data_IF_209682376828
#
_entry.id   IF_209682376828
#
_cell.length_a   1.000
_cell.length_b   1.000
_cell.length_c   1.000
_cell.angle_alpha   90.00
_cell.angle_beta   90.00
_cell.angle_gamma   90.00
#
_symmetry.space_group_name_H-M   'P 1'
#
loop_
_entity.id
_entity.type
_entity.pdbx_description
1 polymer ?
#
# COMPACT_ATOMS: atom_id res chain seq x y z
N UNK A 1 14.50 16.35 16.18
CA UNK A 1 14.12 16.38 14.90
C UNK A 1 14.44 14.68 14.47
N UNK A 2 13.41 13.83 14.54
CA UNK A 2 13.50 12.39 13.75
C UNK A 2 13.49 12.90 12.74
N UNK A 3 15.15 12.23 11.71
CA UNK A 3 15.11 11.72 10.49
C UNK A 3 14.30 10.99 9.78
N UNK A 4 13.69 11.47 9.04
CA UNK A 4 12.63 10.03 7.98
C UNK A 4 13.57 9.05 7.94
N UNK A 5 13.15 8.10 8.13
CA UNK A 5 13.82 6.49 7.48
C UNK A 5 12.80 5.92 6.27
N UNK A 6 12.94 6.57 5.17
CA UNK A 6 12.84 5.80 3.60
C UNK A 6 13.80 4.75 3.37
N UNK A 7 14.28 3.66 3.14
CA UNK A 7 14.77 2.64 3.05
C UNK A 7 14.20 1.83 1.84
N UNK A 8 15.30 1.98 0.69
CA UNK A 8 14.97 1.19 -0.72
C UNK A 8 15.81 -0.12 -0.32
N UNK A 9 15.54 -1.14 -0.70
CA UNK A 9 16.08 -1.99 -0.82
C UNK A 9 16.22 -3.59 -2.01
N UNK A 10 17.29 -3.29 -2.76
CA UNK A 10 17.29 -4.36 -3.82
C UNK A 10 17.92 -6.02 -3.75
N UNK A 11 18.15 -6.43 -3.31
CA UNK A 11 19.07 -7.63 -2.90
C UNK A 11 19.01 -8.14 -5.18
N UNK A 12 19.64 -8.88 -4.81
CA UNK A 12 20.40 -9.65 -6.72
C UNK A 12 18.81 -11.05 -6.16
N UNK A 13 18.76 -11.85 -5.48
CA UNK A 13 17.28 -12.21 -5.03
C UNK A 13 17.02 -12.11 -3.86
N UNK A 14 15.69 -12.67 -3.63
CA UNK A 14 14.55 -12.60 -2.76
C UNK A 14 15.10 -12.84 -1.58
N UNK A 15 16.20 -13.78 -1.12
CA UNK A 15 16.92 -13.97 0.50
C UNK A 15 17.78 -12.79 0.53
N UNK A 16 18.53 -12.51 -0.04
CA UNK A 16 19.21 -10.86 -0.14
C UNK A 16 18.95 -10.19 -0.03
N UNK A 17 17.31 -9.32 -0.61
CA UNK A 17 16.27 -8.83 -0.13
C UNK A 17 15.98 -8.63 1.25
N UNK A 18 15.49 -10.28 1.49
CA UNK A 18 15.04 -10.41 3.21
C UNK A 18 15.61 -10.43 3.89
N UNK A 19 17.25 -10.58 4.03
CA UNK A 19 18.21 -10.24 4.95
C UNK A 19 18.50 -8.83 4.75
N UNK A 20 18.84 -8.34 3.61
CA UNK A 20 18.95 -6.73 3.84
C UNK A 20 17.44 -5.82 4.63
N UNK A 21 16.26 -6.39 4.75
CA UNK A 21 15.12 -5.32 5.26
C UNK A 21 15.42 -6.51 6.49
N UNK A 22 15.58 -7.33 6.95
CA UNK A 22 16.04 -7.87 8.37
C UNK A 22 16.65 -7.14 8.64
N UNK A 23 18.58 -6.66 8.44
CA UNK A 23 19.12 -5.99 9.13
C UNK A 23 18.79 -4.77 8.77
N UNK A 24 18.14 -4.06 8.26
CA UNK A 24 17.94 -2.43 8.46
C UNK A 24 17.00 -2.04 9.72
N UNK A 25 15.76 -3.38 9.13
CA UNK A 25 14.88 -3.39 10.41
C UNK A 25 15.44 -3.57 11.98
N UNK A 26 16.26 -4.84 12.10
CA UNK A 26 16.84 -4.74 13.10
C UNK A 26 17.97 -3.67 13.44
N UNK A 27 18.39 -3.17 13.04
CA UNK A 27 19.28 -1.76 13.40
C UNK A 27 18.33 -0.35 13.63
N UNK A 28 16.96 -0.41 13.26
CA UNK A 28 16.25 0.57 13.46
C UNK A 28 15.18 -0.30 14.84
N UNK A 29 15.79 -1.14 15.62
CA UNK A 29 15.08 -1.77 16.78
C UNK A 29 13.56 -2.11 16.11
N UNK A 30 12.96 -2.22 14.90
CA UNK A 30 11.89 -2.82 14.65
C UNK A 30 12.16 -4.40 14.04
N UNK A 31 10.83 -4.63 14.74
CA UNK A 31 10.49 -6.14 14.55
C UNK A 31 8.98 -6.72 14.00
N UNK A 32 7.80 -5.75 13.91
CA UNK A 32 6.79 -5.79 13.88
C UNK A 32 6.49 -4.75 12.69
N UNK A 33 6.25 -5.27 11.11
CA UNK A 33 5.92 -4.64 10.72
C UNK A 33 4.22 -5.18 9.47
N UNK A 34 4.18 -4.17 8.95
CA UNK A 34 2.53 -3.94 8.38
C UNK A 34 2.82 -3.73 6.90
N UNK A 35 2.46 -4.14 6.14
CA UNK A 35 2.94 -4.82 4.80
C UNK A 35 1.65 -4.56 3.63
N UNK A 36 2.20 -4.08 2.90
CA UNK A 36 1.07 -4.18 1.51
C UNK A 36 2.09 -4.50 0.51
N UNK A 37 1.67 -5.00 -0.65
CA UNK A 37 2.59 -4.96 -2.05
C UNK A 37 1.13 -4.71 -3.57
N UNK A 38 2.27 -4.62 -4.40
CA UNK A 38 1.16 -4.72 -5.77
C UNK A 38 2.36 -4.20 -6.66
N UNK A 39 1.46 -4.12 -7.98
CA UNK A 39 2.32 -3.53 -8.86
C UNK A 39 2.50 -1.65 -9.00
N UNK A 40 1.47 -1.07 -8.09
CA UNK A 40 1.37 0.30 -8.06
C UNK A 40 1.52 1.24 -9.41
N UNK A 41 0.97 0.36 -10.72
CA UNK A 41 0.95 0.63 -12.04
C UNK A 41 -0.43 1.75 -12.37
N UNK A 42 -0.97 2.14 -11.78
CA UNK A 42 -1.95 2.79 -11.55
C UNK A 42 -1.79 4.56 -11.05
N UNK A 43 -2.47 5.41 -11.88
CA UNK A 43 -1.87 6.93 -11.49
C UNK A 43 -2.13 7.60 -10.68
N UNK A 44 -1.48 8.35 -9.98
CA UNK A 44 -0.98 8.71 -8.63
C UNK A 44 -2.36 9.32 -7.66
N UNK A 45 -3.03 9.35 -8.49
CA UNK A 45 -4.69 9.79 -7.55
C UNK A 45 -5.54 8.88 -7.20
N UNK A 46 -5.16 7.40 -7.99
CA UNK A 46 -6.07 5.82 -7.52
C UNK A 46 -4.84 5.57 -6.59
N UNK A 47 -3.56 6.22 -6.55
CA UNK A 47 -2.90 5.08 -5.46
C UNK A 47 -2.66 5.61 -4.26
N UNK A 48 -2.47 6.90 -4.41
CA UNK A 48 -1.81 7.46 -2.60
C UNK A 48 -3.12 7.05 -2.35
N UNK A 49 -3.94 7.67 -2.73
CA UNK A 49 -5.50 8.16 -1.44
C UNK A 49 -5.86 6.85 -0.72
N UNK A 50 -5.65 5.54 -1.79
CA UNK A 50 -6.04 4.18 -1.41
C UNK A 50 -5.20 3.77 -0.48
N UNK A 51 -3.58 3.86 -0.70
CA UNK A 51 -2.73 3.24 0.06
C UNK A 51 -2.65 3.97 1.39
N UNK A 52 -2.91 5.19 1.21
CA UNK A 52 -2.83 5.96 2.64
C UNK A 52 -4.08 5.32 3.31
N UNK A 53 -5.38 5.53 2.93
CA UNK A 53 -6.37 5.38 3.78
C UNK A 53 -6.73 3.91 3.90
N UNK A 54 -5.95 2.34 3.51
CA UNK A 54 -6.24 1.29 4.60
C UNK A 54 -4.23 1.49 5.40
N UNK A 55 -3.36 2.17 5.04
CA UNK A 55 -1.92 2.07 6.30
C UNK A 55 -2.96 3.25 7.46
N UNK A 56 -3.65 4.17 7.06
CA UNK A 56 -4.38 5.32 8.07
C UNK A 56 -5.29 4.21 9.16
N UNK A 57 -6.35 3.00 8.24
CA UNK A 57 -6.89 2.58 9.16
C UNK A 57 -6.04 1.20 9.78
N UNK A 58 -5.16 0.38 9.64
CA UNK A 58 -3.99 0.13 10.26
C UNK A 58 -3.31 0.43 11.21
N UNK A 59 -3.27 1.80 10.90
CA UNK A 59 -2.40 2.84 12.19
C UNK A 59 -3.48 3.17 13.64
N UNK A 60 -5.07 3.11 13.46
CA UNK A 60 -5.87 3.57 14.20
C UNK A 60 -6.30 2.05 14.87
N UNK A 61 -6.26 0.64 14.34
CA UNK A 61 -7.05 -0.39 14.58
C UNK A 61 -5.96 -1.89 14.89
N UNK A 62 -4.93 -0.90 14.32
CA UNK A 62 -4.29 -2.35 14.63
C UNK A 62 -2.71 -2.01 15.45
N UNK A 63 -2.26 -1.26 14.32
CA UNK A 63 -0.52 -1.02 14.59
C UNK A 63 -0.38 -0.32 15.68
N UNK A 64 1.00 -0.75 17.11
CA UNK A 64 1.89 -0.35 17.53
C UNK A 64 2.11 1.06 17.37
N UNK A 65 2.24 2.15 17.96
CA UNK A 65 3.40 3.21 17.37
C UNK A 65 4.81 3.19 17.34
N UNK A 66 5.54 1.82 17.19
CA UNK A 66 6.63 1.19 17.07
C UNK A 66 6.93 0.29 15.71
N UNK A 67 5.30 -0.25 15.41
CA UNK A 67 5.69 -1.10 14.57
C UNK A 67 5.62 -0.08 12.86
N UNK A 68 6.81 -1.05 11.85
CA UNK A 68 7.08 -0.38 10.56
C UNK A 68 5.76 -0.67 9.62
N UNK A 69 5.70 0.29 8.84
CA UNK A 69 5.14 -0.18 7.47
C UNK A 69 6.31 -0.49 6.29
N UNK A 70 5.85 -1.50 5.27
CA UNK A 70 6.65 -2.04 4.57
C UNK A 70 5.61 -2.04 3.24
N UNK A 71 6.34 -1.75 1.86
CA UNK A 71 5.69 -1.31 0.79
C UNK A 71 6.56 -2.33 -0.04
N UNK A 72 6.36 -3.72 -0.13
CA UNK A 72 6.87 -4.10 -1.30
C UNK A 72 6.34 -4.16 -2.98
N UNK A 73 7.45 -3.86 -3.58
CA UNK A 73 7.11 -3.19 -5.19
C UNK A 73 7.71 -4.50 -5.79
N UNK A 74 7.03 -5.12 -7.16
CA UNK A 74 6.94 -6.03 -8.31
C UNK A 74 8.16 -5.30 -9.07
N UNK A 75 9.14 -5.65 -9.08
CA UNK A 75 10.47 -4.87 -9.71
C UNK A 75 9.84 -5.01 -11.56
N UNK A 76 10.47 -4.26 -11.80
CA UNK A 76 10.81 -4.16 -13.72
C UNK A 76 10.45 -5.34 -14.40
N UNK A 77 11.74 -6.55 -13.71
CA UNK A 77 11.23 -7.63 -14.31
C UNK A 77 10.36 -8.53 -14.01
N UNK A 78 9.46 -8.71 -12.68
CA UNK A 78 8.37 -9.26 -12.30
C UNK A 78 6.99 -8.43 -13.14
N UNK A 79 7.06 -6.68 -13.28
CA UNK A 79 6.02 -6.65 -14.21
C UNK A 79 6.25 -6.81 -15.41
N UNK A 80 7.17 -7.46 -16.03
CA UNK A 80 7.59 -7.64 -17.50
C UNK A 80 6.61 -9.13 -17.46
N UNK A 81 7.12 -10.23 -16.50
CA UNK A 81 6.76 -11.24 -16.63
C UNK A 81 4.95 -11.23 -16.46
N UNK A 82 4.70 -10.45 -15.49
CA UNK A 82 2.88 -9.89 -15.60
C UNK A 82 2.12 -9.27 -16.44
N UNK A 83 3.04 -8.60 -17.30
CA UNK A 83 2.39 -8.10 -18.37
C UNK A 83 2.37 -9.14 -19.09
N UNK A 84 3.37 -9.73 -19.40
CA UNK A 84 3.54 -11.05 -20.62
C UNK A 84 2.30 -11.95 -20.57
N UNK A 85 2.28 -12.22 -19.35
CA UNK A 85 1.15 -13.25 -18.84
C UNK A 85 -0.43 -12.83 -19.01
N UNK A 86 -0.33 -11.62 -19.12
CA UNK A 86 -1.85 -10.97 -19.24
C UNK A 86 -1.99 -10.73 -20.74
N UNK A 87 -1.05 -10.85 -21.72
CA UNK A 87 -1.05 -10.40 -23.37
C UNK A 87 -1.05 -8.98 -23.49
N UNK A 88 -0.46 -8.13 -22.56
CA UNK A 88 0.05 -6.42 -22.60
C UNK A 88 0.18 -6.50 -23.89
N UNK A 89 -0.38 -5.07 -24.74
CA UNK A 89 0.06 -4.29 -25.81
C UNK A 89 1.24 -4.23 -25.45
N UNK A 90 1.71 -3.69 -26.63
CA UNK A 90 3.39 -2.54 -26.72
C UNK A 90 2.83 -1.30 -26.22
N UNK A 91 1.90 -0.83 -26.23
CA UNK A 91 1.67 0.55 -25.52
C UNK A 91 1.57 0.23 -24.31
N UNK A 92 0.88 -0.81 -23.72
CA UNK A 92 0.57 -0.86 -21.97
C UNK A 92 1.70 -1.17 -21.71
N UNK A 93 2.81 -2.03 -22.22
CA UNK A 93 3.99 -2.22 -22.11
C UNK A 93 5.06 -1.09 -21.96
N UNK A 94 4.93 0.10 -23.02
CA UNK A 94 5.70 1.13 -22.77
C UNK A 94 5.36 2.40 -21.75
N UNK A 95 3.98 2.26 -21.35
CA UNK A 95 3.59 2.94 -20.02
C UNK A 95 4.17 2.62 -18.75
N UNK A 96 4.68 1.27 -18.69
CA UNK A 96 4.94 1.07 -17.52
C UNK A 96 5.83 1.66 -17.04
N UNK A 97 5.65 2.62 -15.59
CA UNK A 97 6.72 3.44 -14.97
C UNK A 97 7.42 2.90 -14.65
N UNK A 98 8.99 3.12 -14.28
CA UNK A 98 10.09 2.01 -13.34
C UNK A 98 9.57 1.68 -12.18
N UNK A 99 9.83 0.44 -11.33
CA UNK A 99 9.79 0.53 -10.09
C UNK A 99 10.39 1.53 -9.33
N UNK A 100 11.37 2.58 -8.90
CA UNK A 100 11.21 3.60 -8.61
C UNK A 100 10.54 4.33 -8.53
N UNK A 101 9.94 4.39 -9.67
CA UNK A 101 8.66 5.68 -9.60
C UNK A 101 7.45 5.39 -9.26
N UNK A 102 7.43 4.14 -9.33
CA UNK A 102 5.92 3.31 -9.09
C UNK A 102 5.80 3.16 -7.18
N UNK A 103 7.23 3.05 -6.89
CA UNK A 103 7.28 2.63 -4.96
C UNK A 103 7.23 4.08 -4.43
N UNK A 104 7.91 5.33 -5.21
CA UNK A 104 8.15 6.86 -4.94
C UNK A 104 6.48 7.48 -4.91
N UNK A 105 5.72 7.39 -6.00
CA UNK A 105 3.78 7.02 -5.86
C UNK A 105 3.64 6.68 -4.33
N UNK A 106 3.96 6.12 -3.47
CA UNK A 106 3.17 5.39 -2.06
C UNK A 106 4.37 5.36 -1.30
N UNK A 107 5.76 5.54 -1.23
CA UNK A 107 6.54 5.44 -0.07
C UNK A 107 6.52 7.10 0.58
N UNK A 108 6.86 7.81 -0.55
CA UNK A 108 6.69 9.27 -0.44
C UNK A 108 5.55 9.88 0.66
N UNK A 109 4.29 9.50 0.39
CA UNK A 109 3.05 9.90 1.03
C UNK A 109 2.90 9.14 2.11
N UNK A 110 3.39 7.90 2.30
CA UNK A 110 3.02 7.17 3.48
C UNK A 110 4.34 8.11 4.25
N UNK A 111 5.20 8.14 3.92
CA UNK A 111 6.65 8.78 4.82
C UNK A 111 6.16 10.01 5.23
N UNK A 112 5.37 10.52 4.55
CA UNK A 112 4.88 12.47 4.98
C UNK A 112 4.00 12.40 5.72
N UNK A 113 3.25 10.98 5.15
CA UNK A 113 1.72 10.88 6.24
C UNK A 113 2.04 10.74 7.76
N UNK A 114 2.71 9.08 7.74
CA UNK A 114 3.27 8.79 9.35
C UNK A 114 4.49 8.92 9.84
N UNK A 115 4.97 10.61 9.40
CA UNK A 115 6.66 10.72 9.92
C UNK A 115 7.16 10.17 11.00
N UNK A 116 6.13 9.76 12.09
CA UNK A 116 6.76 9.28 13.53
C UNK A 116 7.22 7.68 13.38
N UNK A 117 7.19 7.39 11.94
CA UNK A 117 6.85 5.47 11.64
C UNK A 117 8.26 5.60 10.56
N UNK A 118 8.84 4.19 10.52
CA UNK A 118 9.78 4.13 9.58
C UNK A 118 8.80 3.29 8.06
N UNK A 119 9.43 3.79 7.37
CA UNK A 119 8.77 3.38 5.81
C UNK A 119 9.63 2.56 5.29
N UNK A 120 9.94 1.33 4.71
CA UNK A 120 10.61 0.21 3.96
C UNK A 120 10.08 -0.05 2.83
N UNK A 121 10.66 0.04 1.74
CA UNK A 121 10.37 -0.32 0.29
C UNK A 121 11.32 -1.38 0.45
N UNK A 122 10.27 -2.43 -0.17
CA UNK A 122 11.43 -3.90 -0.71
C UNK A 122 10.48 -3.81 -2.48
N UNK A 123 11.96 -4.32 -3.22
CA UNK A 123 11.72 -4.65 -4.49
C UNK A 123 11.71 -6.60 -4.69
N UNK A 124 10.75 -6.88 -5.06
CA UNK A 124 10.91 -8.45 -5.58
C UNK A 124 11.04 -8.89 -7.13
N UNK A 125 12.05 -9.72 -7.62
CA UNK A 125 12.30 -10.59 -8.55
C UNK A 125 11.61 -11.90 -8.66
N UNK A 126 9.91 -11.88 -8.49
CA UNK A 126 9.22 -12.70 -8.66
C UNK A 126 7.66 -12.49 -8.89
N UNK A 127 6.90 -13.29 -9.45
CA UNK A 127 5.84 -13.58 -9.78
C UNK A 127 5.03 -12.86 -9.23
N UNK A 128 5.37 -13.76 -7.81
CA UNK A 128 4.38 -13.62 -6.39
C UNK A 128 4.92 -12.91 -5.30
N UNK A 129 4.67 -12.57 -4.30
CA UNK A 129 5.39 -12.40 -3.30
C UNK A 129 5.64 -13.08 -2.09
N UNK A 130 5.56 -14.77 -2.35
CA UNK A 130 5.38 -15.82 -1.72
C UNK A 130 6.30 -16.23 -1.05
N UNK A 131 7.56 -15.94 -2.00
CA UNK A 131 9.13 -16.44 -1.42
C UNK A 131 9.87 -15.33 -0.45
N UNK A 132 9.15 -13.80 -0.58
CA UNK A 132 9.59 -12.98 -0.12
C UNK A 132 9.01 -12.92 1.40
N UNK A 133 8.25 -13.41 1.32
CA UNK A 133 7.63 -13.35 2.96
C UNK A 133 7.57 -14.79 3.41
N UNK A 134 8.12 -15.86 3.42
CA UNK A 134 8.38 -16.40 3.79
C UNK A 134 9.72 -16.35 4.48
N UNK A 135 10.89 -15.99 3.56
CA UNK A 135 12.16 -15.31 3.74
C UNK A 135 12.17 -13.88 4.53
N UNK A 136 11.43 -13.26 5.18
CA UNK A 136 11.45 -12.06 6.34
C UNK A 136 10.78 -12.88 7.35
N UNK A 137 9.60 -13.59 7.40
CA UNK A 137 9.35 -14.56 8.50
C UNK A 137 10.44 -15.43 8.65
N UNK A 138 11.46 -15.92 8.58
CA UNK A 138 12.39 -16.77 8.50
C UNK A 138 13.57 -16.01 9.14
N UNK A 139 13.46 -15.03 8.61
CA UNK A 139 14.57 -13.83 9.34
C UNK A 139 13.79 -13.42 10.71
N UNK A 140 12.93 -14.10 11.62
CA UNK A 140 12.49 -13.44 12.83
C UNK A 140 11.88 -11.98 12.50
N UNK A 141 11.74 -11.69 11.51
CA UNK A 141 10.59 -10.76 11.31
C UNK A 141 8.65 -10.74 11.53
N UNK A 142 8.42 -10.04 12.84
CA UNK A 142 6.96 -10.35 12.62
C UNK A 142 6.23 -9.78 11.70
N UNK A 143 5.32 -10.66 11.21
CA UNK A 143 4.28 -10.47 9.91
C UNK A 143 3.43 -10.16 10.71
N UNK A 144 2.76 -8.96 11.00
CA UNK A 144 1.73 -8.56 12.02
C UNK A 144 0.65 -8.31 11.19
N UNK A 145 0.69 -7.77 9.98
CA UNK A 145 -1.10 -7.75 8.87
C UNK A 145 -0.57 -8.07 7.71
N UNK A 146 -1.17 -8.25 6.57
CA UNK A 146 -0.70 -8.24 4.72
C UNK A 146 -2.04 -7.35 4.74
N UNK A 147 -2.24 -5.96 4.12
CA UNK A 147 -3.51 -5.58 2.99
C UNK A 147 -3.09 -5.47 2.12
N UNK A 148 -4.39 -5.50 1.20
CA UNK A 148 -4.26 -5.56 -0.01
C UNK A 148 -5.65 -4.41 -0.73
N UNK A 149 -5.17 -3.84 -1.72
CA UNK A 149 -5.84 -3.10 -2.27
C UNK A 149 -6.47 -3.43 -3.84
N UNK A 150 -7.76 -2.98 -3.88
CA UNK A 150 -8.46 -4.13 -5.05
C UNK A 150 -9.14 -5.56 -5.00
N UNK A 151 -8.94 -5.78 -3.53
CA UNK A 151 -8.81 -7.25 -3.01
C UNK A 151 -10.52 -7.15 -2.24
N UNK A 152 -10.95 -8.43 -1.58
CA UNK A 152 -12.25 -8.45 -1.27
C UNK A 152 -12.27 -10.53 -1.09
N UNK A 153 -13.09 -10.82 -0.43
CA UNK A 153 -13.53 -11.82 -0.58
C UNK A 153 -14.61 -12.29 -0.74
N UNK A 154 -15.36 -11.89 -1.96
CA UNK A 154 -16.28 -13.32 -2.96
C UNK A 154 -15.92 -14.27 -3.12
N UNK A 155 -16.15 -15.63 -3.70
CA UNK A 155 -15.54 -16.55 -4.12
C UNK A 155 -15.14 -16.45 -5.36
N UNK A 156 -15.12 -15.20 -6.15
CA UNK A 156 -14.42 -14.58 -7.13
C UNK A 156 -13.60 -13.95 -6.88
N UNK A 157 -12.97 -13.49 -6.09
CA UNK A 157 -11.69 -12.84 -5.92
C UNK A 157 -10.78 -13.20 -6.14
N UNK A 158 -9.38 -13.01 -6.89
CA UNK A 158 -8.21 -13.62 -6.91
C UNK A 158 -7.74 -14.34 -5.21
N UNK A 159 -6.98 -14.93 -5.28
CA UNK A 159 -6.37 -15.28 -4.16
C UNK A 159 -5.01 -13.98 -3.87
N UNK A 160 -4.87 -13.85 -2.59
CA UNK A 160 -4.16 -13.11 -2.11
C UNK A 160 -2.47 -14.08 -1.66
N UNK A 161 -1.73 -14.09 -2.74
CA UNK A 161 -0.53 -14.67 -2.22
C UNK A 161 0.61 -14.12 -1.11
N UNK A 162 1.03 -15.33 -0.58
CA UNK A 162 1.39 -15.02 0.78
C UNK A 162 0.80 -14.80 2.15
N UNK A 163 -0.87 -14.63 1.59
CA UNK A 163 -1.61 -14.47 3.09
C UNK A 163 -0.79 -15.28 4.42
N UNK A 164 -0.75 -16.62 4.31
CA UNK A 164 -0.64 -17.58 5.30
C UNK A 164 0.45 -17.13 6.32
N UNK A 165 1.50 -16.07 5.68
CA UNK A 165 2.80 -15.78 6.63
C UNK A 165 2.05 -14.78 7.32
N UNK A 166 0.96 -14.64 7.47
CA UNK A 166 0.48 -13.06 8.40
C UNK A 166 -0.63 -13.49 9.23
N UNK A 167 -0.18 -12.64 10.92
CA UNK A 167 -0.65 -12.82 11.52
C UNK A 167 -2.48 -12.16 11.17
N UNK A 168 -2.73 -11.28 10.49
CA UNK A 168 -3.71 -11.11 9.97
C UNK A 168 -3.79 -10.27 8.14
N UNK A 169 -4.94 -10.81 7.84
CA UNK A 169 -4.95 -10.24 6.45
C UNK A 169 -5.90 -9.53 5.81
N UNK A 170 -5.93 -8.43 5.31
CA UNK A 170 -7.03 -7.69 5.23
C UNK A 170 -7.23 -7.04 3.60
N UNK A 171 -8.44 -7.58 3.05
CA UNK A 171 -9.28 -7.20 1.80
C UNK A 171 -9.22 -6.10 1.96
N UNK A 172 -9.03 -4.59 0.93
CA UNK A 172 -9.64 -3.24 0.84
C UNK A 172 -10.11 -3.47 -0.77
N UNK A 173 -11.60 -3.70 -1.16
CA UNK A 173 -11.75 -3.27 -2.44
C UNK A 173 -11.87 -2.30 -3.21
N UNK A 174 -11.53 -1.84 -3.98
CA UNK A 174 -11.25 -0.80 -4.34
C UNK A 174 -12.37 0.07 -4.88
N UNK A 175 -12.67 1.61 -4.77
CA UNK A 175 -13.82 2.22 -5.32
C UNK A 175 -14.03 2.16 -6.91
N UNK A 176 -15.58 1.87 -7.01
CA UNK A 176 -16.26 1.18 -7.81
C UNK A 176 -15.57 -0.34 -8.48
N UNK A 177 -15.71 -0.67 -7.29
CA UNK A 177 -15.22 -2.25 -8.39
C UNK A 177 -13.86 -2.28 -9.18
N UNK A 178 -13.27 -1.83 -8.91
CA UNK A 178 -11.71 -1.41 -9.83
C UNK A 178 -10.89 -2.23 -9.40
N UNK A 179 -10.28 -3.00 -10.55
CA UNK A 179 -9.48 -4.73 -9.90
C UNK A 179 -7.91 -4.24 -10.15
N UNK A 180 -7.03 -5.21 -9.99
CA UNK A 180 -6.07 -5.04 -10.20
C UNK A 180 -5.16 -5.25 -11.06
N UNK A 181 -4.17 -5.09 -11.27
CA UNK A 181 -3.14 -5.22 -12.71
C UNK A 181 -3.41 -6.94 -13.17
N UNK A 182 -3.09 -7.79 -12.11
CA UNK A 182 -2.56 -9.05 -12.22
C UNK A 182 -4.13 -9.59 -11.85
N UNK A 183 -5.10 -9.17 -11.75
CA UNK A 183 -6.46 -9.70 -11.39
C UNK A 183 -6.95 -10.79 -12.26
N UNK A 184 -6.18 -11.19 -13.24
CA UNK A 184 -7.00 -11.50 -14.73
C UNK A 184 -5.89 -13.15 -14.79
N UNK A 185 -4.89 -12.78 -14.02
CA UNK A 185 -4.05 -14.06 -14.23
C UNK A 185 -3.61 -14.84 -12.70
N UNK A 186 -4.11 -14.08 -11.68
CA UNK A 186 -3.87 -14.83 -10.41
C UNK A 186 -5.32 -15.55 -9.76
N UNK A 187 -5.04 -16.94 -9.57
CA UNK A 187 -5.49 -18.10 -9.24
C UNK A 187 -6.78 -17.36 -8.58
N UNK A 188 -7.83 -17.97 -8.46
CA UNK A 188 -9.10 -17.84 -7.17
C UNK A 188 -9.40 -18.90 -6.32
N UNK A 189 -9.85 -18.90 -5.23
CA UNK A 189 -9.77 -19.56 -4.05
C UNK A 189 -10.02 -18.87 -2.82
N UNK A 190 -11.63 -19.45 -1.99
CA UNK A 190 -12.23 -19.34 -1.04
C UNK A 190 -10.99 -18.83 -0.05
N UNK A 191 -11.13 -17.36 0.13
CA UNK A 191 -10.02 -16.74 1.38
C UNK A 191 -10.57 -16.22 2.75
N UNK A 192 -12.01 -16.76 3.03
CA UNK A 192 -13.39 -16.35 3.86
C UNK A 192 -12.55 -16.33 5.17
N UNK A 193 -12.03 -17.64 5.60
CA UNK A 193 -11.17 -17.67 6.88
C UNK A 193 -10.05 -17.14 7.05
N UNK A 194 -9.44 -16.74 6.27
CA UNK A 194 -7.93 -15.86 6.93
C UNK A 194 -7.74 -14.93 6.41
N UNK A 195 -9.08 -13.88 5.62
CA UNK A 195 -9.30 -12.45 4.76
C UNK A 195 -10.28 -12.23 5.62
N UNK A 196 -10.11 -11.15 6.29
CA UNK A 196 -10.77 -10.08 6.63
C UNK A 196 -11.35 -8.86 5.58
N UNK A 197 -12.34 -8.96 5.32
CA UNK A 197 -12.80 -7.73 3.85
C UNK A 197 -13.77 -6.14 4.98
N UNK A 198 -12.40 -5.06 4.13
CA UNK A 198 -12.69 -3.76 4.75
C UNK A 198 -13.08 -2.96 4.27
N UNK A 199 -14.21 -2.51 3.88
CA UNK A 199 -15.07 -1.64 3.34
C UNK A 199 -14.27 0.14 3.20
N UNK A 200 -13.42 0.43 2.78
CA UNK A 200 -12.91 1.72 3.54
C UNK A 200 -13.77 3.12 2.92
N UNK A 201 -15.17 3.16 2.53
CA UNK A 201 -15.69 3.54 2.42
C UNK A 201 -16.99 4.09 3.00
N UNK A 202 -17.39 2.57 3.61
CA UNK A 202 -18.06 2.85 4.94
C UNK A 202 -17.60 3.85 6.46
N UNK A 203 -18.43 4.29 7.31
CA UNK A 203 -18.13 4.48 8.23
C UNK A 203 -17.33 3.36 9.37
N UNK A 204 -15.61 3.50 9.86
CA UNK A 204 -15.19 2.47 10.27
C UNK A 204 -14.26 2.98 11.67
N UNK A 205 -13.36 2.94 12.11
CA UNK A 205 -12.37 2.96 13.05
C UNK A 205 -13.08 4.17 14.42
N UNK A 206 -12.04 5.08 14.54
CA UNK A 206 -12.17 5.81 15.78
C UNK A 206 -13.00 7.13 15.63
N UNK A 207 -12.55 7.75 14.17
CA UNK A 207 -13.40 8.84 13.93
C UNK A 207 -14.60 8.83 13.22
N UNK A 208 -14.99 7.67 13.07
CA UNK A 208 -16.70 7.63 12.75
C UNK A 208 -17.25 7.91 11.26
N UNK A 209 -15.74 8.05 10.19
CA UNK A 209 -16.21 8.79 9.04
C UNK A 209 -15.64 7.39 8.52
N UNK A 210 -15.82 7.32 6.95
CA UNK A 210 -15.05 7.01 5.38
C UNK A 210 -13.83 7.23 5.87
N UNK A 211 -12.43 5.91 5.40
CA UNK A 211 -11.38 6.38 5.50
C UNK A 211 -11.29 6.75 3.82
N UNK A 212 -11.82 6.56 2.99
CA UNK A 212 -11.88 6.91 1.48
C UNK A 212 -13.19 7.38 0.87
N UNK A 213 -13.17 8.39 -0.30
CA UNK A 213 -14.91 8.77 -0.62
C UNK A 213 -14.92 8.05 -1.64
N UNK A 214 -15.91 7.88 -2.43
CA UNK A 214 -16.33 7.11 -3.74
C UNK A 214 -15.69 7.97 -4.94
N UNK A 215 -15.23 9.13 -4.50
CA UNK A 215 -14.62 10.19 -5.77
C UNK A 215 -12.87 9.08 -5.63
N UNK A 216 -12.43 8.47 -4.29
CA UNK A 216 -11.07 8.12 -4.20
C UNK A 216 -10.29 9.09 -3.39
N UNK A 217 -11.07 9.69 -2.74
CA UNK A 217 -10.17 10.42 -2.28
C UNK A 217 -9.94 10.33 -0.49
N UNK A 218 -8.72 10.85 0.36
CA UNK A 218 -8.86 10.08 1.99
C UNK A 218 -9.50 11.17 2.68
N UNK A 219 -10.20 10.89 3.82
CA UNK A 219 -11.16 11.86 4.63
C UNK A 219 -10.91 11.76 5.99
N UNK A 220 -9.36 11.71 5.73
CA UNK A 220 -8.85 12.21 7.22
C UNK A 220 -7.75 13.23 6.80
N UNK A 221 -6.99 14.16 8.03
CA UNK A 221 -5.94 14.80 7.87
C UNK A 221 -5.19 14.51 7.06
N UNK A 222 -4.48 15.10 6.43
CA UNK A 222 -3.14 14.97 5.73
C UNK A 222 -2.38 16.17 5.97
N UNK A 223 -1.10 16.14 5.44
CA UNK A 223 0.05 17.16 5.71
C UNK A 223 -0.42 18.34 4.04
N UNK A 224 0.82 19.23 3.92
CA UNK A 224 0.18 19.81 2.63
C UNK A 224 0.22 19.65 1.38
N UNK A 225 1.28 19.44 1.72
CA UNK A 225 1.76 18.36 0.19
C UNK A 225 1.01 17.10 -0.32
N UNK A 226 0.24 16.73 0.64
CA UNK A 226 -1.04 15.88 0.34
C UNK A 226 -1.79 16.26 0.43
N UNK A 227 -2.76 17.36 0.02
CA UNK A 227 -3.87 17.57 0.55
C UNK A 227 -4.51 17.62 -1.47
N UNK A 228 -4.06 17.36 -1.90
CA UNK A 228 -4.35 17.34 -3.78
C UNK A 228 -5.01 15.73 -3.64
N UNK A 229 -4.89 14.89 -2.66
CA UNK A 229 -5.36 13.31 -2.42
C UNK A 229 -6.38 13.92 -1.75
N UNK A 230 -6.92 14.69 -0.73
CA UNK A 230 -7.99 14.83 0.57
C UNK A 230 -9.32 15.46 -0.23
N UNK A 231 -10.55 14.66 0.32
CA UNK A 231 -11.47 15.48 -0.02
C UNK A 231 -11.53 16.87 0.98
N UNK A 232 -11.67 17.68 0.63
CA UNK A 232 -11.83 19.08 1.48
C UNK A 232 -13.18 19.58 1.92
N UNK A 233 -14.00 18.85 1.35
CA UNK A 233 -15.44 18.71 1.82
C UNK A 233 -15.73 18.60 2.98
N UNK A 234 -15.12 17.10 3.32
CA UNK A 234 -15.39 16.09 4.18
C UNK A 234 -14.54 16.71 5.46
N UNK A 235 -13.49 17.69 5.37
CA UNK A 235 -13.21 18.69 6.80
C UNK A 235 -13.83 19.82 7.31
N UNK A 236 -15.37 19.54 7.11
CA UNK A 236 -16.16 21.09 7.15
C UNK A 236 -15.21 22.41 7.49
N UNK A 237 -13.91 22.25 6.45
CA UNK A 237 -13.39 23.83 6.44
C UNK A 237 -14.06 25.17 6.37
N UNK A 238 -13.63 26.13 6.83
CA UNK A 238 -14.49 26.89 6.62
C UNK A 238 -14.36 28.03 5.16
N UNK A 239 -15.10 28.35 4.22
CA UNK A 239 -14.99 28.56 3.16
C UNK A 239 -13.33 29.78 3.10
N UNK A 240 -12.54 29.64 2.06
CA UNK A 240 -11.79 30.60 2.05
C UNK A 240 -12.22 32.19 2.27
N UNK A 241 -11.64 32.73 3.23
CA UNK A 241 -11.56 34.26 3.31
C UNK A 241 -11.64 34.39 1.54
N UNK A 242 -12.37 35.51 1.23
CA UNK A 242 -12.56 36.51 0.13
C UNK A 242 -11.07 37.12 0.09
N UNK A 243 -10.60 36.97 -0.82
CA UNK A 243 -9.28 38.01 -1.04
C UNK A 243 -9.42 39.63 -0.75
N UNK A 244 -9.19 40.17 -0.32
CA UNK A 244 -9.59 41.98 -0.57
C UNK A 244 -9.48 42.34 -1.59
N UNK A 245 -11.16 42.62 -2.18
CA UNK A 245 -11.10 43.43 -3.56
C UNK A 245 -9.81 44.74 -3.15
N UNK A 246 -8.76 44.77 -4.07
CA UNK A 246 -8.51 45.58 -4.42
C UNK A 246 -9.57 46.39 -5.38
N UNK A 247 -10.20 47.22 -5.08
CA UNK A 247 -11.07 48.62 -5.93
C UNK A 247 -9.84 48.95 -6.65
N UNK A 248 -10.07 49.87 -7.93
CA UNK A 248 -9.14 51.07 -8.87
C UNK A 248 -8.91 52.17 -7.85
#
# INVERSE_FOLDING_TARGET
>A
MTSQILVKLKGHDVLDTAHAAYRVLDMMGVHNIHCTNGTYAYPVERTVPTTLAGFQYINDQVASPYDAFLVAVNSNQSMAGIMAAKNATAAEMSALESEDVRAAKVADALSAHFNNRPVVVLFYHEDTPTRLYEALAAANINLVSLHKWGYGTDPKAPRIEGASNFARVFGFPLPNDGKPVCHGITVREDQSGVVTVVKLQEQLGPHGKPYISSAGKVQFTVPAGLQIHQDLSALNMPAPANAPSMKP
#
